data_IF_155571882995
#
_entry.id   IF_155571882995
#
_cell.length_a   1.000
_cell.length_b   1.000
_cell.length_c   1.000
_cell.angle_alpha   90.00
_cell.angle_beta   90.00
_cell.angle_gamma   90.00
#
_symmetry.space_group_name_H-M   'P 1'
#
loop_
_entity.id
_entity.type
_entity.pdbx_description
1 polymer ?
#
# COMPACT_ATOMS: atom_id res chain seq x y z
N UNK A 1 24.15 16.61 9.26
CA UNK A 1 22.72 16.71 9.57
C UNK A 1 22.61 15.01 9.17
N UNK A 2 21.81 13.95 10.16
CA UNK A 2 22.11 13.19 9.67
C UNK A 2 20.83 12.76 8.31
N UNK A 3 21.06 11.79 7.00
CA UNK A 3 20.18 11.32 6.18
C UNK A 3 19.09 10.02 6.78
N UNK A 4 17.69 10.47 6.35
CA UNK A 4 16.98 9.62 6.65
C UNK A 4 15.96 9.12 5.91
N UNK A 5 17.01 8.96 4.49
CA UNK A 5 16.22 8.60 3.26
C UNK A 5 16.05 6.82 3.39
N UNK A 6 14.62 6.15 3.52
CA UNK A 6 14.69 4.98 3.83
C UNK A 6 15.30 4.48 2.77
N UNK A 7 15.43 3.02 2.56
CA UNK A 7 16.45 2.20 1.97
C UNK A 7 15.74 0.92 2.10
N UNK A 8 16.00 0.01 0.61
CA UNK A 8 15.50 -1.66 1.11
C UNK A 8 16.13 -2.39 2.17
N UNK A 9 17.15 -1.72 2.21
CA UNK A 9 17.62 -2.68 3.50
C UNK A 9 17.40 -2.67 4.90
N UNK A 10 16.53 -1.59 4.97
CA UNK A 10 15.58 -1.33 6.05
C UNK A 10 14.33 -2.13 6.65
N UNK A 11 14.04 -2.82 5.53
CA UNK A 11 13.11 -3.56 5.71
C UNK A 11 11.48 -3.17 5.94
N UNK A 12 11.15 -2.12 5.63
CA UNK A 12 9.84 -1.68 5.63
C UNK A 12 9.01 -2.19 5.02
N UNK A 13 7.84 -2.74 5.31
CA UNK A 13 6.91 -3.17 4.39
C UNK A 13 5.77 -2.43 4.71
N UNK A 14 4.64 -2.68 4.09
CA UNK A 14 3.43 -2.31 3.96
C UNK A 14 2.01 -3.16 3.27
N UNK A 15 1.02 -3.23 4.11
CA UNK A 15 -0.01 -4.24 3.74
C UNK A 15 -0.71 -3.48 2.35
N UNK A 16 -0.73 -3.76 1.44
CA UNK A 16 -1.82 -3.37 0.15
C UNK A 16 -3.18 -2.60 0.26
N UNK A 17 -3.47 -3.57 2.01
CA UNK A 17 -5.16 -2.36 2.41
C UNK A 17 -4.85 -1.75 2.99
N UNK A 18 -3.64 -0.96 3.68
CA UNK A 18 -2.78 0.16 4.11
C UNK A 18 -3.20 1.40 2.97
N UNK A 19 -2.43 1.24 2.11
CA UNK A 19 -2.01 2.26 1.02
C UNK A 19 -3.14 2.16 -0.17
N UNK A 20 -3.74 1.09 -0.16
CA UNK A 20 -4.85 1.12 -1.05
C UNK A 20 -6.12 1.11 -0.40
N UNK A 21 -6.20 1.91 1.05
CA UNK A 21 -7.64 1.71 1.55
C UNK A 21 -8.12 3.01 0.55
N UNK A 22 -9.82 2.90 0.75
CA UNK A 22 -10.60 4.08 -0.02
C UNK A 22 -11.22 5.03 1.03
N UNK A 23 -10.89 5.22 1.92
CA UNK A 23 -11.67 5.82 2.97
C UNK A 23 -12.32 5.99 3.29
N UNK A 24 -13.69 5.27 2.88
CA UNK A 24 -15.02 4.27 3.63
C UNK A 24 -14.62 4.38 4.61
N UNK A 25 -15.70 4.92 5.37
CA UNK A 25 -16.02 4.49 7.05
C UNK A 25 -17.39 4.18 7.18
N UNK A 26 -17.97 4.29 8.44
CA UNK A 26 -19.66 4.04 9.16
C UNK A 26 -20.11 5.39 8.39
N UNK A 27 -19.79 6.23 8.51
CA UNK A 27 -20.44 7.48 8.23
C UNK A 27 -20.05 8.46 7.37
N UNK A 28 -19.24 7.86 6.31
CA UNK A 28 -18.74 8.64 5.31
C UNK A 28 -18.53 7.51 4.37
N UNK A 29 -18.35 8.07 2.80
CA UNK A 29 -18.25 6.93 1.48
C UNK A 29 -17.00 7.15 1.02
N UNK A 30 -16.80 6.42 -0.22
CA UNK A 30 -15.54 6.15 -0.51
C UNK A 30 -14.63 8.00 -1.21
N UNK A 31 -13.18 7.96 -0.55
CA UNK A 31 -13.19 9.36 -1.18
C UNK A 31 -11.69 9.55 -2.06
N UNK A 32 -11.30 7.87 -2.74
CA UNK A 32 -10.39 7.36 -3.62
C UNK A 32 -10.43 6.51 -4.38
N UNK A 33 -9.85 7.23 -5.47
CA UNK A 33 -9.71 5.81 -7.19
C UNK A 33 -9.21 5.47 -6.45
N UNK A 34 -9.84 3.36 -7.04
CA UNK A 34 -9.39 2.66 -6.78
C UNK A 34 -7.54 2.09 -7.75
N UNK A 35 -6.54 1.55 -7.12
CA UNK A 35 -5.58 1.36 -7.30
C UNK A 35 -5.56 -0.22 -7.37
N UNK A 36 -5.02 -0.49 -8.31
CA UNK A 36 -4.52 -2.18 -8.46
C UNK A 36 -3.43 -2.51 -7.61
N UNK A 37 -3.03 -3.84 -7.14
CA UNK A 37 -1.87 -4.28 -6.30
C UNK A 37 -0.80 -3.80 -7.18
N UNK A 38 -0.66 -3.78 -8.53
CA UNK A 38 0.50 -3.22 -9.52
C UNK A 38 0.99 -2.03 -9.15
N UNK A 39 0.33 -1.08 -9.47
CA UNK A 39 -0.12 0.15 -8.71
C UNK A 39 1.04 0.59 -7.62
N UNK A 40 -0.23 0.10 -6.55
CA UNK A 40 0.45 0.09 -5.04
C UNK A 40 2.12 -0.31 -5.20
N UNK A 41 2.23 -1.21 -5.22
CA UNK A 41 3.99 -2.17 -5.42
C UNK A 41 4.56 -1.36 -6.33
N UNK A 42 4.22 -0.76 -7.00
CA UNK A 42 5.19 0.46 -8.06
C UNK A 42 5.65 2.03 -7.20
N UNK A 43 4.21 2.06 -6.53
CA UNK A 43 4.54 3.36 -5.29
C UNK A 43 5.37 2.92 -4.50
N UNK A 44 5.22 1.58 -3.87
CA UNK A 44 5.97 1.53 -2.79
C UNK A 44 7.47 1.57 -2.92
N UNK A 45 8.12 0.32 -3.98
CA UNK A 45 9.33 0.83 -4.49
C UNK A 45 9.70 2.09 -4.72
N UNK A 46 9.21 3.00 -5.59
CA UNK A 46 9.74 4.51 -5.30
C UNK A 46 9.58 5.08 -4.15
N UNK A 47 9.53 4.98 -3.11
CA UNK A 47 9.94 5.73 -2.19
C UNK A 47 10.38 4.50 -1.20
N UNK A 48 11.26 3.69 -1.58
CA UNK A 48 12.34 2.73 -0.86
C UNK A 48 11.81 1.54 0.19
N UNK A 49 10.50 1.16 0.04
CA UNK A 49 10.21 0.27 0.50
C UNK A 49 10.34 -1.25 -0.18
N UNK A 50 10.91 -2.37 1.07
CA UNK A 50 11.29 -3.36 0.83
C UNK A 50 10.47 -4.31 0.00
N UNK A 51 9.25 -4.22 0.84
CA UNK A 51 8.19 -5.74 0.40
C UNK A 51 7.25 -4.92 1.13
N UNK A 52 5.89 -5.86 0.56
CA UNK A 52 4.17 -5.83 0.75
C UNK A 52 3.98 -6.98 1.76
N UNK A 53 2.63 -7.04 2.19
CA UNK A 53 1.89 -7.99 2.25
C UNK A 53 0.81 -8.08 2.25
N UNK A 54 -0.46 -8.87 2.10
CA UNK A 54 -2.20 -9.09 1.40
C UNK A 54 -2.74 -10.00 2.27
N UNK A 55 -4.05 -9.89 2.21
CA UNK A 55 -4.93 -10.75 2.14
C UNK A 55 -5.26 -11.05 1.08
N UNK A 56 -5.50 -12.75 0.57
CA UNK A 56 -5.95 -12.81 -0.17
C UNK A 56 -6.64 -12.62 -1.11
N UNK A 57 -8.31 -11.77 -0.32
CA UNK A 57 -8.97 -10.54 -1.67
C UNK A 57 -8.34 -9.30 -1.41
N UNK A 58 -7.38 -9.14 -0.98
CA UNK A 58 -6.97 -7.65 -1.63
C UNK A 58 -6.09 -7.81 -2.89
N UNK A 59 -5.42 -9.21 -3.58
CA UNK A 59 -5.05 -9.48 -4.57
C UNK A 59 -6.19 -9.84 -5.58
N UNK A 60 -6.60 -11.19 -5.18
CA UNK A 60 -7.75 -12.13 -6.14
C UNK A 60 -9.58 -11.17 -5.37
N UNK A 61 -10.24 -11.08 -5.77
CA UNK A 61 -11.89 -10.43 -5.92
C UNK A 61 -12.37 -12.09 -5.45
N UNK A 62 -13.46 -11.85 -4.27
CA UNK A 62 -14.26 -12.59 -3.76
C UNK A 62 -15.14 -13.31 -4.47
N UNK A 63 -15.56 -12.74 -5.58
CA UNK A 63 -16.40 -12.79 -6.50
C UNK A 63 -16.53 -13.43 -7.98
#
# INVERSE_FOLDING_TARGET
MTDYTPKPEHKFTFGLWTVGSRGRDPFGDVVRAAKSPVELVHLLAEVGAWGVNFHDNDLIPID
#
